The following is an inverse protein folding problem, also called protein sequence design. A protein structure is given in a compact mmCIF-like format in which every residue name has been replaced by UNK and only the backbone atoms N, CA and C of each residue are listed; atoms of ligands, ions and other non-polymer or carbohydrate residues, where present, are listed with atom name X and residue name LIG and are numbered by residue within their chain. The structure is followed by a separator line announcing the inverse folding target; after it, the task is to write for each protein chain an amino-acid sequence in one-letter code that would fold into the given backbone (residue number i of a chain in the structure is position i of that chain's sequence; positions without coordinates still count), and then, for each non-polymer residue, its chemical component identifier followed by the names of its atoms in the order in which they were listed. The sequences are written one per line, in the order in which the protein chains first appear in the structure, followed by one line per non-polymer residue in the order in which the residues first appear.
data_IF_011052021714
#
_entry.id   IF_011052021714
#
_cell.length_a   1.000
_cell.length_b   1.000
_cell.length_c   1.000
_cell.angle_alpha   90.00
_cell.angle_beta   90.00
_cell.angle_gamma   90.00
#
_symmetry.space_group_name_H-M   'P 1'
#
loop_
_entity.id
_entity.type
_entity.pdbx_description
1 polymer ?
#
# COMPACT_ATOMS: atom_id res chain seq x y z
N UNK A 1 35.64 1.85 7.01
CA UNK A 1 33.99 1.43 6.11
C UNK A 1 33.55 0.73 7.42
N UNK A 2 32.44 2.11 8.07
CA UNK A 2 31.72 2.33 9.39
C UNK A 2 30.51 1.83 8.76
N UNK A 3 30.24 0.61 9.17
CA UNK A 3 28.99 -0.21 9.30
C UNK A 3 28.03 0.25 10.13
N UNK A 4 27.27 1.68 9.71
CA UNK A 4 26.02 2.34 10.84
C UNK A 4 25.00 1.73 11.07
N UNK A 5 25.65 1.03 12.50
CA UNK A 5 24.61 0.03 12.94
C UNK A 5 23.00 0.67 13.53
N UNK A 6 22.23 1.10 13.05
CA UNK A 6 21.06 1.76 13.10
C UNK A 6 20.11 0.92 14.28
N UNK A 7 20.52 1.56 15.46
CA UNK A 7 18.96 1.32 16.63
C UNK A 7 17.81 1.74 15.51
N UNK A 8 16.79 0.41 16.15
CA UNK A 8 15.27 0.39 15.85
C UNK A 8 14.55 1.79 16.23
N UNK A 9 15.36 2.79 16.59
CA UNK A 9 13.90 4.18 16.89
C UNK A 9 14.94 5.06 16.34
N UNK A 10 16.16 4.79 15.47
CA UNK A 10 17.00 5.99 14.35
C UNK A 10 16.24 5.87 13.26
N UNK A 11 15.78 4.00 12.71
CA UNK A 11 15.05 4.28 11.77
C UNK A 11 13.93 4.93 11.60
N UNK A 12 12.73 4.74 12.80
CA UNK A 12 11.32 5.36 12.17
C UNK A 12 11.64 6.79 12.72
N UNK A 13 12.83 7.42 13.20
CA UNK A 13 12.69 8.58 13.09
C UNK A 13 13.50 9.37 11.94
N UNK A 14 14.25 8.63 11.01
CA UNK A 14 14.48 8.95 10.12
C UNK A 14 13.13 9.18 8.74
N UNK A 15 12.78 7.65 9.06
CA UNK A 15 11.67 7.87 7.75
C UNK A 15 10.61 9.16 8.06
N UNK A 16 10.13 9.24 9.75
CA UNK A 16 9.35 10.75 9.77
C UNK A 16 10.27 11.14 9.04
N UNK A 17 11.44 11.74 9.32
CA UNK A 17 12.26 13.47 8.49
C UNK A 17 12.05 12.71 7.07
N UNK A 18 12.22 11.97 6.45
CA UNK A 18 11.74 12.01 5.02
C UNK A 18 10.29 12.28 4.45
N UNK A 19 9.60 12.46 5.53
CA UNK A 19 7.82 12.98 5.63
C UNK A 19 7.58 13.84 5.33
N UNK A 20 8.55 14.94 5.88
CA UNK A 20 8.92 16.34 5.46
C UNK A 20 8.86 16.55 3.79
N UNK A 21 9.55 15.72 3.05
CA UNK A 21 9.71 16.19 1.41
C UNK A 21 8.96 15.25 0.80
N UNK A 22 7.90 14.32 1.70
CA UNK A 22 7.31 13.50 1.07
C UNK A 22 5.30 13.49 0.66
N UNK A 23 5.03 13.59 -0.53
CA UNK A 23 3.61 13.86 -0.99
C UNK A 23 3.09 12.80 -0.98
N UNK A 24 1.57 12.61 -1.53
CA UNK A 24 0.71 11.64 -2.02
C UNK A 24 -0.16 12.78 -3.08
N UNK A 25 -0.14 11.77 -3.62
CA UNK A 25 -1.08 12.13 -4.89
C UNK A 25 -2.15 11.01 -5.17
N UNK A 26 -3.38 11.40 -5.18
CA UNK A 26 -4.64 10.43 -5.79
C UNK A 26 -4.69 10.57 -7.20
N UNK A 27 -3.84 9.46 -7.47
CA UNK A 27 -4.78 9.36 -9.29
C UNK A 27 -5.91 9.28 -10.17
N UNK A 28 -7.02 10.94 -10.64
CA UNK A 28 -8.09 10.22 -10.80
C UNK A 28 -8.22 11.07 -12.49
N UNK A 29 -6.98 11.66 -12.96
CA UNK A 29 -7.11 12.39 -14.24
C UNK A 29 -6.34 11.49 -15.18
N UNK A 30 -6.85 11.29 -16.52
CA UNK A 30 -6.35 10.87 -17.06
C UNK A 30 -4.66 10.80 -17.62
N UNK A 31 -3.99 12.40 -17.39
CA UNK A 31 -2.64 12.85 -17.42
C UNK A 31 -1.95 11.84 -16.17
N UNK A 32 -2.12 11.99 -14.82
CA UNK A 32 -1.76 11.34 -13.83
C UNK A 32 -1.22 9.68 -14.45
N UNK A 33 -2.58 9.43 -15.18
CA UNK A 33 -2.57 7.78 -15.54
C UNK A 33 -1.55 7.55 -16.21
N UNK A 34 -0.92 8.37 -16.93
CA UNK A 34 -0.25 7.70 -18.36
C UNK A 34 0.86 8.41 -17.45
N UNK A 35 1.39 9.29 -16.15
CA UNK A 35 2.50 8.83 -15.02
C UNK A 35 2.88 7.77 -14.46
N UNK A 36 1.80 7.21 -13.81
CA UNK A 36 1.52 5.80 -13.25
C UNK A 36 2.17 4.71 -14.53
N UNK A 37 1.67 4.55 -15.49
CA UNK A 37 1.62 3.84 -16.24
C UNK A 37 3.12 3.37 -17.16
N UNK A 38 3.65 5.11 -16.70
CA UNK A 38 4.89 4.60 -17.64
C UNK A 38 5.71 4.34 -16.02
N UNK A 39 5.55 4.86 -15.56
CA UNK A 39 6.31 3.94 -13.69
C UNK A 39 6.58 2.49 -13.82
N UNK A 40 5.07 2.20 -13.79
CA UNK A 40 4.90 1.01 -13.63
C UNK A 40 6.01 0.29 -14.45
N UNK A 41 5.92 0.21 -15.86
CA UNK A 41 6.57 -0.45 -17.23
C UNK A 41 8.23 -0.36 -16.92
N UNK A 42 8.60 0.95 -16.42
CA UNK A 42 9.81 0.83 -16.26
C UNK A 42 10.28 0.25 -15.17
N UNK A 43 9.73 -0.36 -13.96
CA UNK A 43 10.14 -0.52 -12.73
C UNK A 43 9.70 -2.44 -13.40
N UNK A 44 8.42 -2.78 -13.97
CA UNK A 44 8.54 -3.97 -14.47
C UNK A 44 9.69 -4.92 -15.25
N UNK A 45 10.19 -3.79 -16.46
CA UNK A 45 11.24 -4.17 -17.01
C UNK A 45 12.17 -3.92 -16.49
N UNK A 46 12.61 -3.45 -15.73
CA UNK A 46 13.62 -3.43 -14.82
C UNK A 46 13.73 -4.85 -14.14
N UNK A 47 12.96 -5.38 -13.56
CA UNK A 47 12.72 -6.84 -12.87
C UNK A 47 12.64 -7.67 -13.88
N UNK A 48 12.19 -7.83 -15.05
CA UNK A 48 11.86 -9.05 -16.11
C UNK A 48 10.51 -9.45 -15.95
N UNK A 49 9.59 -8.65 -15.36
CA UNK A 49 8.45 -8.71 -14.74
C UNK A 49 7.31 -8.23 -16.17
N UNK A 50 7.43 -7.63 -17.18
CA UNK A 50 7.00 -7.29 -18.56
C UNK A 50 5.93 -7.95 -19.03
N UNK A 51 6.43 -9.38 -18.99
CA UNK A 51 5.69 -10.78 -19.40
C UNK A 51 4.23 -10.49 -18.43
N UNK A 52 4.13 -9.67 -17.27
CA UNK A 52 2.83 -10.10 -16.08
C UNK A 52 2.21 -9.10 -16.17
N UNK A 53 2.66 -7.83 -17.22
CA UNK A 53 2.16 -6.29 -17.34
C UNK A 53 1.20 -6.94 -18.63
N UNK A 54 -0.20 -6.95 -18.26
CA UNK A 54 -1.49 -7.01 -19.13
C UNK A 54 -1.01 -5.88 -20.81
N UNK A 55 -1.61 -6.34 -22.03
CA UNK A 55 -1.53 -5.56 -22.61
C UNK A 55 -2.58 -3.89 -22.28
N UNK A 56 -1.55 -3.12 -21.75
CA UNK A 56 -1.78 -1.80 -21.03
C UNK A 56 -1.75 -1.96 -19.45
N UNK A 57 -0.66 -1.55 -19.05
CA UNK A 57 -0.40 -1.09 -17.68
C UNK A 57 -1.43 -0.67 -16.80
N UNK A 58 -2.57 -0.18 -17.36
CA UNK A 58 -3.55 0.22 -16.17
C UNK A 58 -4.49 -0.67 -16.93
N UNK A 59 -5.22 -1.12 -16.22
CA UNK A 59 -6.54 -2.41 -16.57
C UNK A 59 -8.13 -2.24 -15.90
N UNK A 60 -9.07 -2.43 -16.50
CA UNK A 60 -10.07 -1.99 -16.21
C UNK A 60 -10.49 -1.50 -14.35
N UNK A 61 -9.66 -3.19 -13.84
CA UNK A 61 -9.62 -2.54 -12.11
C UNK A 61 -8.85 -1.39 -11.44
N UNK A 62 -7.91 -0.85 -12.50
CA UNK A 62 -7.64 0.49 -12.28
C UNK A 62 -8.61 1.74 -11.70
N UNK A 63 -9.83 1.99 -12.81
CA UNK A 63 -11.27 2.22 -12.72
C UNK A 63 -12.20 2.19 -11.62
N UNK A 64 -11.97 0.97 -11.05
CA UNK A 64 -13.23 0.21 -9.93
C UNK A 64 -13.75 1.39 -8.72
N UNK A 65 -14.92 1.64 -8.50
CA UNK A 65 -15.24 2.56 -7.26
C UNK A 65 -14.52 2.06 -6.08
N UNK A 66 -13.89 0.84 -5.49
CA UNK A 66 -13.44 0.88 -4.77
C UNK A 66 -11.75 0.46 -5.18
N UNK A 67 -11.48 1.10 -6.28
CA UNK A 67 -9.79 1.14 -6.55
C UNK A 67 -9.23 2.78 -6.27
N UNK A 68 -8.13 2.61 -5.34
CA UNK A 68 -7.38 4.07 -5.37
C UNK A 68 -6.06 3.87 -5.81
N UNK A 69 -5.62 4.63 -6.62
CA UNK A 69 -4.39 4.74 -6.88
C UNK A 69 -3.83 6.07 -6.65
N UNK A 70 -2.52 5.65 -5.56
CA UNK A 70 -1.61 6.61 -5.12
C UNK A 70 -0.29 6.39 -5.79
N UNK A 71 0.33 7.93 -6.40
CA UNK A 71 1.34 7.90 -6.15
C UNK A 71 2.22 8.25 -4.95
N UNK A 72 3.37 8.12 -4.88
CA UNK A 72 4.70 8.42 -3.95
C UNK A 72 5.36 9.82 -4.40
N UNK A 73 5.61 10.95 -4.05
CA UNK A 73 6.04 12.26 -4.63
C UNK A 73 7.37 12.47 -3.55
N UNK A 74 8.60 12.17 -4.06
CA UNK A 74 9.73 12.56 -3.27
C UNK A 74 10.61 13.91 -3.80
N UNK A 75 10.34 15.48 -2.92
CA UNK A 75 10.58 16.71 -3.41
C UNK A 75 9.97 16.48 -4.64
N UNK A 76 8.69 16.63 -5.12
CA UNK A 76 7.53 16.84 -6.29
C UNK A 76 8.16 15.94 -7.64
N UNK A 77 8.95 14.99 -7.12
CA UNK A 77 9.62 13.61 -8.53
C UNK A 77 8.19 12.52 -8.27
N UNK A 78 7.22 11.74 -9.11
CA UNK A 78 6.59 10.82 -8.96
C UNK A 78 8.07 9.38 -8.69
N UNK A 79 8.03 8.66 -7.62
CA UNK A 79 9.01 7.80 -7.30
C UNK A 79 8.65 6.13 -7.36
N UNK A 80 7.27 6.66 -6.84
CA UNK A 80 6.51 5.02 -6.44
C UNK A 80 5.39 5.16 -6.70
N UNK A 81 4.31 4.07 -7.05
CA UNK A 81 3.10 4.04 -6.94
C UNK A 81 2.60 2.67 -6.23
N UNK A 82 1.34 2.72 -5.96
CA UNK A 82 0.60 1.97 -5.29
C UNK A 82 -1.14 1.76 -5.52
N UNK A 83 -1.58 0.57 -5.91
CA UNK A 83 -3.34 0.41 -5.92
C UNK A 83 -3.65 -0.11 -4.87
N UNK A 84 -4.82 0.55 -4.11
CA UNK A 84 -5.62 0.19 -3.08
C UNK A 84 -6.99 -0.06 -3.29
N UNK A 85 -6.74 -1.54 -3.44
CA UNK A 85 -8.54 -1.98 -3.21
C UNK A 85 -9.55 -2.24 -1.97
N UNK A 86 -10.64 -1.36 -1.81
CA UNK A 86 -11.26 -1.40 -0.14
C UNK A 86 -11.95 -2.69 -1.04
N UNK A 87 -12.45 -4.08 -0.84
CA UNK A 87 -13.00 -5.52 -1.02
C UNK A 87 -13.59 -5.79 0.01
N UNK A 88 -14.96 -5.97 0.14
CA UNK A 88 -15.98 -6.57 1.22
C UNK A 88 -16.63 -7.55 0.54
N UNK A 89 -18.01 -7.96 1.14
CA UNK A 89 -18.59 -9.14 0.56
C UNK A 89 -19.11 -9.17 -0.38
N UNK A 90 -19.64 -8.04 -0.06
CA UNK A 90 -20.49 -7.17 -1.11
C UNK A 90 -19.77 -6.43 -2.93
N UNK A 91 -18.81 -6.45 -2.43
CA UNK A 91 -17.75 -5.72 -3.58
C UNK A 91 -16.06 -6.94 -3.28
N UNK A 92 -16.52 -8.01 -4.19
CA UNK A 92 -15.47 -8.81 -4.63
C UNK A 92 -14.33 -8.55 -4.79
N UNK A 93 -14.18 -7.29 -5.52
CA UNK A 93 -12.96 -7.07 -6.75
C UNK A 93 -11.66 -7.16 -6.22
N UNK A 94 -10.84 -7.59 -6.41
CA UNK A 94 -9.13 -7.89 -5.78
C UNK A 94 -8.77 -8.58 -6.41
N UNK A 95 -7.12 -8.30 -6.87
CA UNK A 95 -5.92 -8.49 -7.55
C UNK A 95 -5.58 -9.83 -6.92
N UNK A 96 -5.67 -9.91 -5.62
CA UNK A 96 -5.22 -11.18 -4.86
C UNK A 96 -6.43 -12.66 -5.26
N UNK A 97 -7.56 -11.84 -5.08
CA UNK A 97 -8.57 -12.94 -5.53
C UNK A 97 -8.09 -14.04 -6.75
N UNK A 98 -7.71 -13.05 -8.17
CA UNK A 98 -7.04 -13.84 -8.99
C UNK A 98 -6.27 -15.13 -8.85
N UNK A 99 -4.92 -15.19 -8.05
CA UNK A 99 -4.44 -16.08 -7.81
C UNK A 99 -5.16 -17.04 -6.29
N UNK A 100 -5.93 -16.47 -5.87
CA UNK A 100 -6.13 -17.34 -4.38
C UNK A 100 -7.96 -16.96 -3.97
N UNK A 101 -8.51 -17.49 -4.92
CA UNK A 101 -10.03 -17.06 -4.81
C UNK A 101 -10.74 -17.71 -3.84
N UNK A 102 -10.62 -19.12 -3.41
CA UNK A 102 -10.94 -19.90 -2.21
C UNK A 102 -10.65 -19.19 -0.95
N UNK A 103 -9.30 -18.59 -0.55
CA UNK A 103 -8.93 -18.15 0.25
C UNK A 103 -9.22 -16.73 0.93
N UNK A 104 -9.25 -15.91 -0.44
CA UNK A 104 -10.15 -14.53 -0.75
C UNK A 104 -11.66 -14.81 -0.10
N UNK A 105 -12.44 -16.01 -0.91
CA UNK A 105 -13.80 -15.95 -0.60
C UNK A 105 -14.10 -16.15 0.88
N UNK A 106 -13.28 -17.18 1.68
CA UNK A 106 -13.57 -18.06 2.69
C UNK A 106 -13.24 -16.80 3.82
N UNK A 107 -12.69 -15.57 3.76
CA UNK A 107 -12.30 -14.22 4.37
C UNK A 107 -13.55 -13.44 4.49
N UNK A 108 -14.04 -12.93 2.34
CA UNK A 108 -15.55 -12.69 2.65
C UNK A 108 -16.47 -12.89 3.09
N UNK A 109 -16.77 -14.36 3.03
CA UNK A 109 -18.16 -15.56 3.55
C UNK A 109 -18.16 -15.27 5.10
N UNK A 110 -16.74 -15.54 5.49
CA UNK A 110 -16.95 -14.65 7.56
C UNK A 110 -16.72 -13.13 7.57
N UNK A 111 -17.67 -12.81 6.79
CA UNK A 111 -18.26 -10.95 6.70
C UNK A 111 -17.08 -10.19 6.91
N UNK A 112 -15.91 -10.46 6.95
CA UNK A 112 -14.72 -9.86 6.79
C UNK A 112 -14.50 -8.41 5.57
N UNK A 113 -13.67 -7.23 6.00
CA UNK A 113 -13.26 -6.23 5.31
C UNK A 113 -12.60 -6.37 4.90
N UNK A 114 -11.58 -6.01 3.38
CA UNK A 114 -10.07 -6.12 3.41
C UNK A 114 -9.42 -5.17 2.10
N UNK A 115 -8.05 -4.85 2.76
CA UNK A 115 -7.55 -3.93 2.00
C UNK A 115 -6.57 -4.53 1.14
N UNK A 116 -6.55 -4.37 -0.05
CA UNK A 116 -5.80 -5.27 -1.53
C UNK A 116 -5.25 -4.55 -2.04
N UNK A 117 -3.59 -4.69 -1.31
CA UNK A 117 -3.01 -3.76 -2.40
C UNK A 117 -2.19 -4.30 -3.52
N UNK A 118 -2.19 -3.82 -4.58
CA UNK A 118 -1.58 -4.35 -5.63
C UNK A 118 -0.71 -2.87 -6.80
N UNK A 119 -0.43 -3.80 -8.07
CA UNK A 119 0.72 -2.85 -8.43
C UNK A 119 1.45 -1.96 -8.23
N UNK A 120 2.06 -1.98 -7.01
CA UNK A 120 3.64 -1.66 -6.54
C UNK A 120 4.47 -1.83 -7.41
N UNK A 121 5.06 -0.54 -7.90
CA UNK A 121 6.35 -0.18 -8.49
C UNK A 121 6.78 1.03 -8.21
N UNK A 122 7.98 1.05 -8.48
CA UNK A 122 9.52 2.32 -7.56
C UNK A 122 10.27 2.29 -9.06
N UNK A 123 10.40 3.36 -9.28
CA UNK A 123 11.37 4.05 -10.33
C UNK A 123 12.65 3.12 -9.78
N UNK A 124 13.30 2.47 -10.46
CA UNK A 124 14.80 1.56 -10.14
C UNK A 124 15.91 2.37 -10.08
N UNK A 125 15.58 3.82 -10.98
CA UNK A 125 17.23 4.53 -11.13
C UNK A 125 17.06 5.81 -9.67
N UNK A 126 15.49 6.11 -9.37
CA UNK A 126 15.70 7.59 -8.29
C UNK A 126 15.40 6.20 -7.31
N UNK A 127 15.26 5.11 -6.56
CA UNK A 127 14.93 4.67 -5.49
C UNK A 127 16.05 3.59 -5.25
N UNK A 128 17.08 3.60 -5.89
CA UNK A 128 18.65 2.46 -5.75
C UNK A 128 18.40 2.44 -4.28
N UNK A 129 18.94 3.47 -3.74
CA UNK A 129 19.66 4.24 -2.64
C UNK A 129 18.10 4.41 -1.75
N UNK A 130 17.18 3.94 -1.63
CA UNK A 130 16.09 4.36 -0.71
C UNK A 130 15.42 3.54 -0.04
N UNK A 131 16.14 3.09 0.66
CA UNK A 131 15.18 1.72 1.07
C UNK A 131 14.20 1.55 2.04
N UNK A 132 13.76 3.02 2.05
CA UNK A 132 12.83 3.29 2.90
C UNK A 132 11.19 3.83 2.21
N UNK A 133 11.80 3.41 0.67
CA UNK A 133 10.36 3.66 -0.60
C UNK A 133 9.26 2.38 -0.23
N UNK A 134 9.80 1.21 0.26
CA UNK A 134 8.83 0.39 0.38
C UNK A 134 7.77 0.62 1.61
N UNK A 135 8.25 0.99 2.73
CA UNK A 135 7.45 1.37 3.87
C UNK A 135 6.14 2.93 3.48
N UNK A 136 6.63 3.44 2.44
CA UNK A 136 5.89 4.58 2.26
C UNK A 136 4.84 4.54 1.14
N UNK A 137 5.49 3.42 0.22
CA UNK A 137 4.66 3.10 -0.81
C UNK A 137 3.60 2.38 0.04
N UNK A 138 3.52 1.55 0.78
CA UNK A 138 2.38 0.45 1.34
C UNK A 138 1.86 1.00 2.79
N UNK A 139 2.56 2.42 3.14
CA UNK A 139 1.49 3.09 4.20
C UNK A 139 0.18 3.67 3.56
N UNK A 140 -0.68 3.77 2.89
CA UNK A 140 -1.64 3.97 2.20
C UNK A 140 -2.39 3.05 2.84
N UNK A 141 -2.00 1.55 2.06
CA UNK A 141 -2.89 0.62 3.14
C UNK A 141 -3.19 0.16 4.46
N UNK A 142 -2.48 0.55 5.21
CA UNK A 142 -2.63 1.22 6.87
C UNK A 142 -3.58 1.95 6.86
N UNK A 143 -3.41 3.49 6.41
CA UNK A 143 -4.58 4.70 6.37
C UNK A 143 -5.93 4.16 5.61
N UNK A 144 -5.68 3.10 4.83
CA UNK A 144 -7.27 2.58 4.14
C UNK A 144 -8.06 2.05 5.16
N UNK A 145 -6.80 0.83 5.96
CA UNK A 145 -7.65 0.52 7.04
C UNK A 145 -7.96 1.02 8.02
N UNK A 146 -7.70 1.90 8.28
CA UNK A 146 -8.29 3.02 9.30
C UNK A 146 -9.53 3.40 9.03
N UNK A 147 -9.40 4.35 7.82
CA UNK A 147 -10.37 4.89 7.06
C UNK A 147 -11.95 4.19 7.00
N UNK A 148 -11.26 3.02 6.26
CA UNK A 148 -12.53 1.80 5.90
C UNK A 148 -13.08 1.10 7.38
N UNK A 149 -12.16 1.25 8.07
CA UNK A 149 -12.47 0.15 9.37
C UNK A 149 -12.33 -1.29 8.73
N UNK A 150 -11.12 -1.30 7.77
CA UNK A 150 -11.21 -2.95 7.47
C UNK A 150 -10.53 -3.79 8.64
N UNK A 151 -10.69 -5.01 8.54
CA UNK A 151 -11.03 -6.28 9.51
C UNK A 151 -8.89 -6.64 8.96
N UNK A 152 -8.75 -6.81 7.84
CA UNK A 152 -7.22 -7.64 7.49
C UNK A 152 -6.78 -6.23 6.10
N UNK A 153 -5.37 -6.55 5.92
CA UNK A 153 -5.16 -5.99 5.29
C UNK A 153 -4.09 -7.11 4.26
N UNK A 154 -4.08 -7.58 3.08
CA UNK A 154 -4.26 -8.31 2.53
C UNK A 154 -2.54 -8.42 2.02
N UNK A 155 -1.95 -9.32 1.18
CA UNK A 155 -0.13 -9.37 0.71
C UNK A 155 -0.31 -10.71 -0.15
N UNK A 156 -0.56 -10.24 -1.73
CA UNK A 156 -0.20 -11.47 -2.19
C UNK A 156 1.45 -11.08 -2.87
N UNK A 157 2.48 -11.65 -2.81
CA UNK A 157 3.77 -11.35 -2.88
C UNK A 157 4.62 -12.55 -3.29
N UNK A 158 5.54 -12.40 -3.72
CA UNK A 158 6.56 -13.36 -4.03
C UNK A 158 7.40 -13.68 -3.01
N UNK A 159 7.36 -15.16 -3.02
CA UNK A 159 8.33 -15.47 -1.29
C UNK A 159 9.19 -15.02 -1.13
N UNK A 160 10.38 -14.22 -1.88
CA UNK A 160 11.36 -14.03 -1.13
C UNK A 160 11.16 -12.31 -0.35
N UNK A 161 10.02 -11.86 -0.73
CA UNK A 161 9.38 -10.25 -0.07
C UNK A 161 8.75 -10.54 0.97
N UNK A 162 8.40 -12.19 1.51
CA UNK A 162 7.65 -12.80 2.61
C UNK A 162 7.94 -11.91 3.88
N UNK A 163 9.18 -12.27 4.09
CA UNK A 163 9.76 -11.67 5.69
C UNK A 163 9.98 -10.14 5.50
N UNK A 164 9.65 -9.79 4.84
CA UNK A 164 9.72 -8.12 4.76
C UNK A 164 7.68 -8.10 5.49
N UNK A 165 6.93 -8.43 4.92
CA UNK A 165 5.81 -8.03 5.08
C UNK A 165 5.52 -8.82 6.72
N UNK A 166 6.33 -10.13 6.87
CA UNK A 166 6.08 -10.46 8.41
C UNK A 166 6.48 -9.93 9.57
N UNK A 167 8.09 -9.63 9.01
CA UNK A 167 8.61 -8.47 10.29
C UNK A 167 8.01 -6.70 10.24
N UNK A 168 7.33 -6.36 9.69
CA UNK A 168 7.30 -5.14 9.47
C UNK A 168 5.48 -5.15 9.99
N UNK A 169 4.80 -5.96 9.14
CA UNK A 169 3.33 -5.63 9.20
C UNK A 169 2.68 -7.00 10.29
N UNK A 170 3.31 -7.58 10.57
CA UNK A 170 3.18 -8.77 11.29
C UNK A 170 2.50 -9.37 10.74
N UNK A 171 2.39 -9.68 9.69
CA UNK A 171 1.30 -10.78 8.36
C UNK A 171 1.60 -12.23 8.69
N UNK A 172 0.69 -13.07 9.05
CA UNK A 172 0.41 -13.91 8.83
C UNK A 172 0.46 -14.91 7.59
N UNK A 173 1.23 -16.03 7.08
CA UNK A 173 0.93 -16.70 5.87
C UNK A 173 -0.09 -17.42 5.83
N UNK A 174 -1.46 -17.24 5.01
CA UNK A 174 -2.71 -17.75 4.63
C UNK A 174 -2.76 -18.91 3.68
N UNK A 175 -1.81 -18.40 2.57
CA UNK A 175 -1.14 -19.60 1.46
C UNK A 175 -0.02 -19.90 1.43
N UNK A 176 0.81 -20.47 1.82
CA UNK A 176 2.23 -20.91 1.19
C UNK A 176 2.65 -20.54 -0.23
N UNK A 177 3.54 -20.51 -0.63
CA UNK A 177 4.16 -20.12 -2.14
C UNK A 177 3.41 -21.03 -3.13
N UNK A 178 2.92 -20.47 -4.20
CA UNK A 178 2.49 -21.77 -5.58
C UNK A 178 2.47 -20.73 -6.31
N UNK A 179 2.77 -21.60 -7.75
CA UNK A 179 2.82 -20.59 -8.68
C UNK A 179 0.99 -20.08 -8.78
N UNK A 180 1.20 -19.11 -9.48
CA UNK A 180 -0.08 -18.57 -10.12
C UNK A 180 0.05 -18.33 -11.52
N UNK A 181 -0.99 -19.54 -11.93
CA UNK A 181 -1.05 -19.18 -13.09
C UNK A 181 -1.77 -18.08 -13.95
N UNK A 182 -2.16 -17.22 -13.05
CA UNK A 182 -2.69 -15.86 -13.70
C UNK A 182 -1.71 -14.33 -13.43
N UNK A 183 -0.41 -15.30 -13.22
CA UNK A 183 1.15 -13.97 -12.97
C UNK A 183 2.47 -15.26 -13.57
N UNK A 184 2.35 -16.54 -14.18
CA UNK A 184 3.04 -17.07 -14.02
C UNK A 184 4.70 -17.05 -13.17
N UNK A 185 4.50 -16.72 -12.04
CA UNK A 185 5.33 -16.64 -11.32
C UNK A 185 4.46 -17.21 -9.99
N UNK A 186 5.84 -17.66 -8.99
CA UNK A 186 5.32 -18.00 -7.67
C UNK A 186 4.55 -16.37 -6.60
N UNK A 187 3.76 -17.00 -6.06
CA UNK A 187 3.14 -15.98 -4.93
C UNK A 187 2.85 -16.78 -3.54
N UNK A 188 2.46 -16.15 -2.48
CA UNK A 188 2.32 -16.68 -1.44
C UNK A 188 1.02 -15.71 -0.80
N UNK A 189 0.11 -16.00 -0.13
CA UNK A 189 -0.91 -14.82 0.18
C UNK A 189 -0.41 -14.85 1.43
N UNK A 190 -0.36 -13.41 2.20
CA UNK A 190 -0.20 -13.44 3.69
C UNK A 190 -1.54 -12.32 3.99
N UNK A 191 -1.75 -12.20 5.21
CA UNK A 191 -2.75 -11.64 5.78
C UNK A 191 -2.27 -10.74 7.24
N UNK A 192 -2.85 -9.46 7.22
CA UNK A 192 -2.38 -8.25 8.43
C UNK A 192 -3.85 -8.65 9.39
N UNK A 193 -3.87 -8.69 10.40
CA UNK A 193 -4.74 -8.95 11.15
C UNK A 193 -4.80 -7.64 11.85
N UNK A 194 -5.46 -6.09 11.26
CA UNK A 194 -5.27 -5.13 11.71
C UNK A 194 -5.82 -4.79 12.98
N UNK A 195 -6.34 -5.17 13.02
CA UNK A 195 -7.57 -5.14 14.87
C UNK A 195 -6.48 -5.80 15.92
N UNK A 196 -6.43 -7.19 15.97
CA UNK A 196 -5.30 -7.67 16.75
C UNK A 196 -3.98 -6.74 17.01
N UNK A 197 -3.28 -6.27 15.91
CA UNK A 197 -1.77 -6.16 15.51
C UNK A 197 -1.53 -4.76 15.34
N UNK A 198 -2.82 -3.68 15.19
CA UNK A 198 -2.90 -2.60 14.58
C UNK A 198 -2.11 -1.50 15.25
N UNK A 199 -2.62 -1.51 16.83
CA UNK A 199 -1.74 -0.68 17.73
C UNK A 199 -0.23 -1.04 17.65
N UNK A 200 0.48 -2.61 17.60
CA UNK A 200 1.31 -2.55 17.82
C UNK A 200 2.60 -2.09 16.55
N UNK A 201 1.67 -2.49 15.79
CA UNK A 201 2.05 -1.87 14.09
C UNK A 201 2.29 -0.45 14.20
N UNK A 202 1.67 0.65 14.80
CA UNK A 202 1.48 2.07 14.91
C UNK A 202 2.69 2.58 15.72
N UNK A 203 2.89 1.91 16.89
CA UNK A 203 3.45 2.03 18.19
C UNK A 203 5.12 1.84 17.76
N UNK A 204 5.15 0.77 16.50
CA UNK A 204 6.57 0.21 16.17
C UNK A 204 7.03 0.92 15.11
N UNK A 205 6.39 1.71 14.52
CA UNK A 205 6.04 2.38 12.98
C UNK A 205 5.30 4.04 12.85
N UNK A 206 5.64 4.64 13.80
CA UNK A 206 5.02 5.68 14.00
C UNK A 206 4.57 6.18 12.82
N UNK A 207 5.36 6.71 11.64
CA UNK A 207 5.12 6.74 10.30
C UNK A 207 3.87 6.30 9.20
N UNK A 208 3.45 5.16 9.82
CA UNK A 208 2.07 4.71 9.31
C UNK A 208 0.79 5.36 10.21
N UNK A 209 0.93 6.00 11.20
CA UNK A 209 -0.25 7.03 12.09
C UNK A 209 -1.09 8.25 10.78
N UNK A 210 -2.07 8.08 11.06
CA UNK A 210 -2.73 9.17 10.30
C UNK A 210 -3.82 9.72 11.19
N UNK A 211 -4.15 10.89 10.77
CA UNK A 211 -5.16 11.76 10.86
C UNK A 211 -6.04 11.92 10.41
N UNK A 212 -7.57 12.29 10.87
CA UNK A 212 -9.08 11.71 10.57
C UNK A 212 -8.94 12.98 8.83
N UNK A 213 -8.37 14.25 8.67
CA UNK A 213 -8.21 14.41 7.63
C UNK A 213 -7.26 14.48 6.55
N UNK A 214 -6.39 13.36 6.67
CA UNK A 214 -5.36 12.99 5.77
C UNK A 214 -6.26 11.38 5.37
N UNK A 215 -6.93 10.86 6.55
CA UNK A 215 -7.43 9.03 5.74
C UNK A 215 -8.83 9.99 5.18
N UNK A 216 -9.32 11.34 5.16
CA UNK A 216 -10.22 11.66 4.47
C UNK A 216 -9.67 12.28 2.94
N UNK A 217 -8.45 13.10 2.63
CA UNK A 217 -8.33 13.44 1.60
C UNK A 217 -7.61 12.07 1.10
N UNK A 218 -6.95 10.96 1.48
CA UNK A 218 -6.88 9.62 1.02
C UNK A 218 -8.10 9.02 0.33
N UNK A 219 -9.28 8.96 1.26
CA UNK A 219 -10.36 8.07 0.33
C UNK A 219 -11.37 8.18 0.16
N UNK A 220 -11.86 9.85 0.93
CA UNK A 220 -13.29 10.51 0.55
C UNK A 220 -13.50 10.73 -1.23
N UNK A 221 -14.38 9.90 -1.74
CA UNK A 221 -15.72 10.06 -3.16
C UNK A 221 -16.60 11.39 -2.69
N UNK A 222 -16.62 12.09 -1.96
CA UNK A 222 -17.57 13.07 -1.59
C UNK A 222 -18.29 13.33 -2.92
N UNK A 223 -19.53 13.22 -3.34
CA UNK A 223 -20.03 13.79 -4.24
C UNK A 223 -20.00 15.34 -4.73
N UNK A 224 -20.03 16.13 -3.46
CA UNK A 224 -19.97 17.51 -3.23
C UNK A 224 -18.60 17.71 -3.49
N UNK A 225 -17.61 17.00 -3.51
CA UNK A 225 -16.11 17.56 -3.64
C UNK A 225 -15.92 18.16 -5.15
N UNK A 226 -15.24 19.38 -5.63
CA UNK A 226 -15.69 19.65 -6.93
C UNK A 226 -14.26 18.76 -7.32
N UNK A 227 -13.09 18.48 -6.78
CA UNK A 227 -11.98 18.55 -7.43
C UNK A 227 -11.12 17.24 -6.44
N UNK A 228 -10.57 15.96 -6.62
CA UNK A 228 -9.48 15.77 -5.31
C UNK A 228 -8.57 16.47 -4.78
N UNK A 229 -7.89 16.25 -3.54
CA UNK A 229 -6.82 16.95 -3.37
C UNK A 229 -5.82 17.10 -4.31
N UNK A 230 -5.16 17.68 -4.97
CA UNK A 230 -3.94 17.51 -5.64
C UNK A 230 -2.70 17.14 -4.50
N UNK A 231 -2.78 17.49 -3.48
CA UNK A 231 -1.81 16.95 -2.93
C UNK A 231 -1.87 16.93 -1.37
N UNK A 232 -1.36 15.18 -0.59
CA UNK A 232 -1.81 15.02 0.47
C UNK A 232 -0.48 14.68 1.12
N UNK A 233 -0.31 15.55 2.12
CA UNK A 233 0.99 15.31 3.29
C UNK A 233 0.45 14.45 4.36
N UNK A 234 1.88 13.74 4.30
CA UNK A 234 1.62 12.81 5.51
C UNK A 234 1.56 13.41 7.22
N UNK A 235 0.53 13.19 7.70
CA UNK A 235 0.68 13.50 9.19
C UNK A 235 0.88 13.01 10.32
N UNK A 236 1.51 12.00 10.27
CA UNK A 236 2.33 11.07 11.12
C UNK A 236 3.01 12.24 12.20
N UNK A 237 4.18 12.59 11.28
CA UNK A 237 4.77 14.05 11.75
C UNK A 237 4.36 15.23 13.19
N UNK A 238 3.14 15.39 12.96
CA UNK A 238 2.34 16.27 13.72
C UNK A 238 1.47 15.64 14.62
N UNK A 239 1.52 14.29 14.50
CA UNK A 239 0.68 13.76 15.98
C UNK A 239 1.79 13.46 17.39
N UNK A 240 1.07 14.05 18.32
CA UNK A 240 1.84 13.98 19.36
C UNK A 240 2.35 12.89 19.82
N UNK A 241 3.15 12.76 20.31
CA UNK A 241 3.86 11.48 21.22
C UNK A 241 3.31 10.92 21.95
N UNK A 242 2.80 9.73 21.46
CA UNK A 242 2.04 8.52 22.48
C UNK A 242 0.56 8.82 21.62
N UNK A 243 0.09 9.49 21.12
CA UNK A 243 -1.14 9.26 20.63
C UNK A 243 -0.71 8.22 18.69
N UNK A 244 -2.11 7.88 18.47
CA UNK A 244 -1.69 6.58 17.27
C UNK A 244 -2.96 7.61 16.24
N UNK A 245 -2.73 8.91 16.06
CA UNK A 245 -4.05 9.49 15.35
C UNK A 245 -5.47 9.48 15.07
N UNK A 246 -6.09 9.42 14.58
CA UNK A 246 -7.74 9.12 14.47
C UNK A 246 -7.26 7.23 14.80
N UNK A 247 -8.24 7.15 15.89
CA UNK A 247 -7.91 5.56 16.27
C UNK A 247 -8.14 4.68 15.05
N UNK A 248 -6.82 3.50 14.62
CA UNK A 248 -7.37 2.77 14.09
C UNK A 248 -8.24 2.06 15.19
N UNK A 249 -9.73 0.90 14.48
CA UNK A 249 -10.56 0.60 15.16
C UNK A 249 -9.84 -0.67 16.54
N UNK A 250 -9.91 0.21 17.38
CA UNK A 250 -9.47 -0.44 18.43
C UNK A 250 -11.01 -1.28 19.51
#
# INVERSE_FOLDING_TARGET
MSETLFTRNDFSRKILEILDHVEYRRVESSEDMEEVERLRYKAYKAHGALSLAPEGLLDDVDFDSHAYIFGLYYYGELISTIRIHYVTPEHRVSRSGEAFPEAMDELLDAGLTLIDPARFAADPELTANMPWVPYLTLRPAIVAAAYFRADRVIQSVRPPHAAFYKRVFYADTIVPGRLAESYGVDVTLMSTNVIEVGRKLLTRYPFFISSASEQRMMFSRNPNDTLPPLTIIPTARFVPQGELGTDLPL
#
